data_IF_056543145617
#
_entry.id   IF_056543145617
#
_cell.length_a   1.000
_cell.length_b   1.000
_cell.length_c   1.000
_cell.angle_alpha   90.00
_cell.angle_beta   90.00
_cell.angle_gamma   90.00
#
_symmetry.space_group_name_H-M   'P 1'
#
loop_
_entity.id
_entity.type
_entity.pdbx_description
1 polymer ?
#
# COMPACT_ATOMS: atom_id res chain seq x y z
N UNK A 1 73.74 19.48 -64.13
CA UNK A 1 73.34 18.08 -64.37
C UNK A 1 72.67 17.52 -64.15
N UNK A 2 72.26 16.22 -64.37
CA UNK A 2 70.76 15.56 -64.63
C UNK A 2 70.47 14.89 -63.33
N UNK A 3 69.20 14.47 -63.02
CA UNK A 3 69.02 14.17 -61.97
C UNK A 3 67.41 13.52 -61.83
N UNK A 4 66.16 13.27 -62.09
CA UNK A 4 64.93 13.32 -62.01
C UNK A 4 64.99 11.73 -61.20
N UNK A 5 64.52 11.41 -59.99
CA UNK A 5 64.13 9.79 -59.79
C UNK A 5 62.32 10.07 -59.20
N UNK A 6 62.10 9.11 -59.74
CA UNK A 6 60.59 9.05 -59.59
C UNK A 6 59.89 8.37 -57.97
N UNK A 7 59.04 8.98 -57.71
CA UNK A 7 58.85 8.17 -56.46
C UNK A 7 57.38 7.47 -56.39
N UNK A 8 57.83 6.04 -56.21
CA UNK A 8 56.74 4.92 -55.98
C UNK A 8 56.50 4.71 -54.82
N UNK A 9 55.16 4.70 -54.54
CA UNK A 9 54.25 4.37 -53.65
C UNK A 9 53.71 3.32 -53.47
N UNK A 10 54.66 2.56 -52.59
CA UNK A 10 54.56 1.09 -52.08
C UNK A 10 53.22 1.00 -51.63
N UNK A 11 52.49 0.13 -51.34
CA UNK A 11 51.37 -0.25 -50.66
C UNK A 11 51.02 -0.75 -49.17
N UNK A 12 51.27 -0.29 -48.34
CA UNK A 12 51.43 -1.72 -46.58
C UNK A 12 50.00 -2.19 -46.78
N UNK A 13 49.99 -3.56 -47.21
CA UNK A 13 49.01 -4.32 -46.82
C UNK A 13 49.25 -4.53 -45.11
N UNK A 14 47.97 -3.92 -44.23
CA UNK A 14 47.69 -4.43 -42.78
C UNK A 14 46.70 -5.27 -42.74
N UNK A 15 47.66 -6.45 -42.08
CA UNK A 15 47.33 -7.75 -41.35
C UNK A 15 46.33 -7.20 -40.40
N UNK A 16 44.69 -7.52 -40.28
CA UNK A 16 44.21 -7.39 -39.24
C UNK A 16 44.18 -8.72 -38.64
N UNK A 17 44.81 -8.78 -37.16
CA UNK A 17 44.69 -9.95 -36.05
C UNK A 17 43.44 -10.26 -36.04
N UNK A 18 42.77 -11.53 -36.14
CA UNK A 18 41.55 -12.19 -36.01
C UNK A 18 42.14 -13.22 -34.52
N UNK A 19 42.02 -12.72 -33.27
CA UNK A 19 42.28 -13.51 -32.56
C UNK A 19 41.14 -15.06 -32.44
N UNK A 20 41.56 -15.98 -32.56
CA UNK A 20 40.72 -16.93 -32.20
C UNK A 20 40.10 -17.17 -30.79
N UNK A 21 39.20 -16.56 -30.21
CA UNK A 21 38.55 -17.23 -29.18
C UNK A 21 38.17 -19.05 -29.22
N UNK A 22 39.74 -19.68 -29.03
CA UNK A 22 39.52 -20.87 -28.19
C UNK A 22 38.17 -21.37 -27.12
N UNK A 23 36.99 -21.53 -27.58
CA UNK A 23 35.74 -21.84 -27.35
C UNK A 23 35.94 -23.51 -27.14
N UNK A 24 35.97 -24.16 -26.09
CA UNK A 24 35.78 -25.75 -25.92
C UNK A 24 34.31 -26.13 -26.72
N UNK A 25 34.55 -27.72 -27.41
CA UNK A 25 34.03 -28.34 -27.81
C UNK A 25 31.96 -28.23 -26.96
N UNK A 26 31.17 -27.86 -27.90
CA UNK A 26 29.97 -27.51 -27.72
C UNK A 26 29.15 -28.86 -27.30
N UNK A 27 29.27 -28.54 -25.57
CA UNK A 27 27.95 -28.66 -25.03
C UNK A 27 26.61 -28.08 -25.34
N UNK A 28 26.54 -28.17 -26.54
CA UNK A 28 25.10 -27.01 -26.94
C UNK A 28 23.91 -28.69 -27.61
N UNK A 29 23.13 -28.29 -27.20
CA UNK A 29 21.93 -28.77 -27.30
C UNK A 29 21.71 -28.86 -29.24
N UNK A 30 22.51 -27.88 -29.49
CA UNK A 30 22.73 -28.09 -31.38
C UNK A 30 24.04 -27.96 -31.56
N UNK A 31 24.31 -28.83 -32.83
CA UNK A 31 25.69 -29.12 -33.23
C UNK A 31 26.26 -27.84 -33.99
N UNK A 32 27.62 -27.91 -34.33
CA UNK A 32 28.24 -27.14 -34.69
C UNK A 32 28.22 -26.41 -36.15
N UNK A 33 27.89 -24.95 -35.71
CA UNK A 33 27.86 -24.38 -37.08
C UNK A 33 25.65 -24.16 -37.19
N UNK A 34 25.20 -23.83 -36.46
CA UNK A 34 24.31 -23.86 -35.71
C UNK A 34 23.74 -22.65 -36.24
N UNK A 35 24.03 -21.54 -35.82
CA UNK A 35 23.47 -20.21 -36.02
C UNK A 35 24.88 -19.72 -37.46
N UNK A 36 25.53 -20.22 -37.51
CA UNK A 36 26.26 -20.30 -38.69
C UNK A 36 26.03 -20.06 -40.30
N UNK A 37 26.28 -18.62 -40.89
CA UNK A 37 25.39 -18.35 -42.26
C UNK A 37 26.73 -19.04 -43.24
N UNK A 38 28.12 -19.33 -43.09
CA UNK A 38 28.90 -19.90 -43.67
C UNK A 38 28.49 -21.58 -43.77
N UNK A 39 27.67 -22.85 -42.61
CA UNK A 39 27.43 -23.58 -43.03
C UNK A 39 25.81 -23.80 -43.67
N UNK A 40 25.44 -22.41 -44.11
CA UNK A 40 24.30 -22.78 -44.69
C UNK A 40 22.94 -22.52 -43.82
N UNK A 41 23.17 -21.43 -42.94
CA UNK A 41 22.39 -21.12 -42.32
C UNK A 41 21.37 -22.13 -41.29
N UNK A 42 21.64 -23.58 -40.57
CA UNK A 42 21.48 -24.53 -40.17
C UNK A 42 19.77 -24.02 -39.34
N UNK A 43 20.05 -22.77 -38.23
CA UNK A 43 19.10 -22.78 -37.30
C UNK A 43 17.73 -21.76 -38.05
N UNK A 44 18.05 -21.19 -39.53
CA UNK A 44 16.96 -21.12 -40.30
C UNK A 44 16.30 -21.78 -41.01
N UNK A 45 16.82 -22.58 -41.05
CA UNK A 45 16.39 -23.97 -41.85
C UNK A 45 14.97 -24.74 -40.90
N UNK A 46 15.66 -25.13 -39.51
CA UNK A 46 15.12 -25.76 -38.29
C UNK A 46 13.62 -24.83 -38.22
N UNK A 47 13.63 -23.32 -38.06
CA UNK A 47 12.17 -22.50 -38.25
C UNK A 47 11.78 -22.70 -38.97
N UNK A 48 11.90 -22.66 -40.48
CA UNK A 48 11.05 -23.24 -41.33
C UNK A 48 11.12 -24.41 -41.43
N UNK A 49 11.61 -25.39 -41.23
CA UNK A 49 10.86 -26.98 -41.31
C UNK A 49 9.92 -27.40 -39.82
N UNK A 50 10.20 -26.57 -38.98
CA UNK A 50 8.87 -26.52 -37.85
C UNK A 50 7.90 -25.31 -37.87
N UNK A 51 7.20 -24.84 -39.10
CA UNK A 51 6.51 -23.89 -38.95
C UNK A 51 6.56 -22.82 -38.04
N UNK A 52 7.64 -22.28 -38.05
CA UNK A 52 7.50 -20.98 -36.87
C UNK A 52 7.43 -19.52 -38.27
N UNK A 53 6.85 -18.54 -38.28
CA UNK A 53 6.29 -17.57 -39.23
C UNK A 53 7.84 -16.80 -39.56
N UNK A 54 8.60 -17.06 -40.81
CA UNK A 54 9.51 -17.04 -41.19
C UNK A 54 9.84 -15.50 -41.95
N UNK A 55 8.15 -15.24 -42.34
CA UNK A 55 7.77 -13.49 -43.01
C UNK A 55 8.43 -13.07 -42.44
N UNK A 56 8.14 -12.36 -41.28
CA UNK A 56 9.45 -11.41 -40.70
C UNK A 56 10.56 -11.22 -40.99
N UNK A 57 11.53 -12.35 -40.76
CA UNK A 57 13.15 -12.40 -41.00
C UNK A 57 13.03 -12.37 -42.50
N UNK A 58 12.58 -12.73 -43.50
CA UNK A 58 12.25 -12.36 -44.79
C UNK A 58 12.52 -11.27 -45.12
N UNK A 59 12.27 -9.89 -44.11
CA UNK A 59 12.28 -8.59 -44.83
C UNK A 59 13.40 -7.73 -45.05
N UNK A 60 14.90 -8.76 -43.88
CA UNK A 60 15.35 -8.25 -44.02
C UNK A 60 16.82 -9.32 -44.67
N UNK A 61 16.41 -10.58 -44.49
CA UNK A 61 17.24 -11.53 -45.08
C UNK A 61 16.11 -12.39 -46.37
N UNK A 62 15.71 -12.00 -47.02
CA UNK A 62 15.61 -12.28 -48.48
C UNK A 62 14.35 -13.15 -48.30
N UNK A 63 13.48 -13.76 -49.68
CA UNK A 63 12.50 -14.32 -49.45
C UNK A 63 13.28 -16.15 -49.64
N UNK A 64 13.78 -16.55 -50.15
CA UNK A 64 14.73 -17.77 -50.22
C UNK A 64 15.57 -18.46 -49.96
N UNK A 65 16.40 -18.21 -48.76
CA UNK A 65 17.99 -18.57 -48.24
C UNK A 65 18.88 -18.42 -49.22
N UNK A 66 19.02 -17.57 -50.52
CA UNK A 66 19.70 -16.65 -51.06
C UNK A 66 19.92 -15.70 -50.10
N UNK A 67 21.28 -15.98 -49.98
CA UNK A 67 22.24 -15.01 -48.58
C UNK A 67 22.47 -13.62 -49.05
N UNK A 68 21.93 -12.26 -49.21
CA UNK A 68 22.56 -11.15 -49.29
C UNK A 68 23.72 -11.20 -48.56
N UNK A 69 24.57 -10.49 -48.64
CA UNK A 69 26.43 -10.13 -48.52
C UNK A 69 26.50 -9.24 -47.30
N UNK A 70 25.18 -8.29 -47.11
CA UNK A 70 25.35 -7.34 -46.01
C UNK A 70 23.39 -7.38 -45.05
N UNK A 71 23.65 -8.65 -44.24
CA UNK A 71 22.72 -8.28 -43.18
C UNK A 71 23.10 -8.26 -41.90
N UNK A 72 21.81 -7.37 -41.04
CA UNK A 72 21.99 -6.64 -39.85
C UNK A 72 22.39 -8.72 -39.29
N UNK A 73 23.12 -8.36 -38.05
CA UNK A 73 23.09 -9.16 -36.98
C UNK A 73 21.21 -9.63 -36.17
N UNK A 74 21.55 -10.55 -35.51
CA UNK A 74 19.77 -11.14 -35.45
C UNK A 74 19.33 -10.22 -34.28
N UNK A 75 20.66 -9.21 -33.61
CA UNK A 75 20.33 -8.42 -32.08
C UNK A 75 20.31 -7.46 -33.15
N UNK A 76 20.50 -6.95 -34.65
CA UNK A 76 20.26 -5.65 -34.88
C UNK A 76 19.35 -5.15 -35.39
N UNK A 77 19.09 -3.78 -35.37
CA UNK A 77 17.71 -3.26 -36.62
C UNK A 77 16.37 -3.33 -35.72
N UNK A 78 16.64 -3.51 -34.54
CA UNK A 78 14.94 -3.95 -34.00
C UNK A 78 14.89 -5.49 -34.12
N UNK A 79 15.32 -6.60 -34.34
CA UNK A 79 14.59 -7.96 -34.55
C UNK A 79 14.91 -8.42 -33.18
N UNK A 80 15.96 -8.74 -32.39
CA UNK A 80 16.14 -9.12 -31.12
C UNK A 80 16.54 -8.61 -29.77
N UNK A 81 16.51 -6.88 -29.97
CA UNK A 81 17.15 -6.34 -28.90
C UNK A 81 17.43 -6.82 -27.74
N UNK A 82 16.64 -7.48 -27.14
CA UNK A 82 17.36 -7.76 -26.08
C UNK A 82 17.89 -9.60 -25.82
N UNK A 83 18.31 -9.81 -27.31
CA UNK A 83 19.11 -10.44 -27.91
C UNK A 83 18.23 -12.29 -27.73
N UNK A 84 18.85 -13.13 -29.03
CA UNK A 84 18.17 -14.24 -29.05
C UNK A 84 18.04 -15.66 -27.89
N UNK A 85 18.65 -14.91 -27.04
CA UNK A 85 18.41 -16.12 -25.58
C UNK A 85 17.67 -15.19 -24.35
N UNK A 86 17.04 -13.93 -25.05
CA UNK A 86 16.63 -13.71 -23.72
C UNK A 86 14.80 -15.00 -23.85
N UNK A 87 14.05 -14.37 -22.59
CA UNK A 87 13.56 -15.95 -22.19
C UNK A 87 11.71 -15.65 -23.05
N UNK A 88 11.51 -14.24 -23.36
CA UNK A 88 10.22 -14.33 -23.94
C UNK A 88 10.63 -14.06 -25.77
N UNK A 89 11.93 -14.65 -26.05
CA UNK A 89 11.91 -15.24 -27.68
C UNK A 89 11.78 -16.39 -27.90
N UNK A 90 11.66 -17.24 -26.35
CA UNK A 90 10.78 -18.64 -26.65
C UNK A 90 9.71 -18.73 -26.20
N UNK A 91 9.46 -18.06 -24.85
CA UNK A 91 8.51 -18.39 -23.98
C UNK A 91 7.65 -16.84 -24.95
N UNK A 92 7.67 -16.25 -25.29
CA UNK A 92 6.74 -14.64 -25.78
C UNK A 92 6.09 -13.81 -24.74
N UNK A 93 5.14 -13.77 -25.02
CA UNK A 93 4.94 -12.80 -24.31
C UNK A 93 3.09 -12.84 -24.35
N UNK A 94 1.96 -11.85 -23.54
CA UNK A 94 0.92 -12.39 -23.29
C UNK A 94 -0.15 -12.44 -24.46
N UNK A 95 0.82 -12.72 -26.28
CA UNK A 95 0.06 -13.13 -27.30
C UNK A 95 0.38 -14.53 -27.72
N UNK A 96 1.58 -14.90 -26.89
CA UNK A 96 2.56 -15.96 -26.44
C UNK A 96 4.00 -16.25 -27.05
N UNK A 97 4.35 -17.47 -26.61
CA UNK A 97 4.40 -18.93 -25.98
C UNK A 97 4.28 -18.82 -24.14
N UNK A 98 3.32 -18.40 -23.72
CA UNK A 98 3.12 -19.00 -22.39
C UNK A 98 2.40 -20.24 -22.61
N UNK A 99 1.94 -21.05 -21.70
CA UNK A 99 0.59 -21.93 -22.10
C UNK A 99 -1.13 -21.33 -21.63
N UNK A 100 -1.86 -21.25 -22.15
CA UNK A 100 -2.91 -20.97 -22.17
C UNK A 100 -4.27 -21.81 -21.70
N UNK A 101 -3.82 -23.00 -20.92
CA UNK A 101 -4.55 -23.57 -20.49
C UNK A 101 -4.79 -24.05 -19.44
N UNK A 102 -5.82 -24.58 -18.65
CA UNK A 102 -5.94 -24.80 -17.54
C UNK A 102 -5.81 -23.41 -16.41
N UNK A 103 -5.85 -23.25 -15.46
CA UNK A 103 -5.43 -21.90 -14.86
C UNK A 103 -4.65 -21.18 -14.95
N UNK A 104 -3.68 -21.30 -16.16
CA UNK A 104 -2.74 -20.02 -16.49
C UNK A 104 -3.14 -18.79 -17.04
N UNK A 105 -4.33 -18.75 -17.57
CA UNK A 105 -5.20 -17.75 -17.97
C UNK A 105 -4.99 -16.18 -16.71
N UNK A 106 -5.62 -16.90 -15.61
CA UNK A 106 -5.46 -15.95 -14.05
C UNK A 106 -4.30 -16.38 -13.48
N UNK A 107 -3.33 -16.97 -13.54
CA UNK A 107 -1.66 -16.89 -13.18
C UNK A 107 -0.82 -16.36 -13.71
N UNK A 108 -0.96 -15.77 -14.91
CA UNK A 108 0.31 -15.41 -15.93
C UNK A 108 0.94 -14.75 -15.53
N UNK A 109 1.02 -14.15 -14.16
CA UNK A 109 1.48 -12.79 -13.67
C UNK A 109 2.22 -13.47 -12.74
N UNK A 110 2.29 -14.57 -12.41
CA UNK A 110 2.90 -15.14 -11.10
C UNK A 110 3.70 -16.51 -11.49
N UNK A 111 4.56 -16.79 -12.79
CA UNK A 111 5.29 -17.72 -12.74
C UNK A 111 6.47 -18.45 -11.89
N UNK A 112 6.70 -17.61 -11.06
CA UNK A 112 7.80 -17.88 -10.65
C UNK A 112 7.08 -18.25 -8.80
N UNK A 113 5.94 -18.25 -8.57
CA UNK A 113 5.55 -18.61 -7.59
C UNK A 113 4.86 -20.48 -7.86
N UNK A 114 4.35 -21.23 -8.63
CA UNK A 114 4.70 -21.99 -9.05
C UNK A 114 5.82 -22.50 -10.04
N UNK A 115 6.51 -22.20 -10.64
CA UNK A 115 7.58 -22.79 -11.59
C UNK A 115 8.68 -22.07 -10.97
N UNK A 116 10.27 -23.01 -11.25
CA UNK A 116 11.24 -22.63 -10.98
C UNK A 116 11.62 -21.87 -12.07
N UNK A 117 11.74 -20.36 -12.55
CA UNK A 117 12.17 -19.88 -13.83
C UNK A 117 13.48 -19.84 -13.46
N UNK A 118 14.10 -20.42 -14.55
CA UNK A 118 15.56 -20.46 -15.09
C UNK A 118 16.46 -19.05 -15.10
N UNK A 119 17.28 -18.61 -14.76
CA UNK A 119 18.46 -17.73 -14.44
C UNK A 119 19.07 -17.86 -15.80
N UNK A 120 19.10 -19.14 -16.70
CA UNK A 120 19.88 -19.43 -18.14
C UNK A 120 19.12 -20.48 -18.71
N UNK A 121 19.35 -20.00 -20.06
CA UNK A 121 18.68 -21.53 -20.34
C UNK A 121 19.41 -22.32 -20.66
N UNK A 122 20.18 -22.25 -19.91
CA UNK A 122 21.41 -23.73 -20.03
C UNK A 122 21.17 -24.02 -18.19
N UNK A 123 20.59 -23.71 -17.97
CA UNK A 123 20.11 -24.27 -16.53
C UNK A 123 19.66 -25.44 -16.29
N UNK A 124 20.11 -26.77 -16.05
CA UNK A 124 19.46 -27.88 -15.70
C UNK A 124 18.16 -27.93 -15.30
N UNK A 125 17.49 -28.90 -16.45
CA UNK A 125 16.02 -29.12 -16.12
C UNK A 125 15.59 -28.19 -17.35
N UNK A 126 15.75 -26.94 -17.84
CA UNK A 126 15.31 -25.85 -18.30
C UNK A 126 15.27 -26.30 -19.79
N UNK A 127 16.00 -27.54 -20.31
CA UNK A 127 15.66 -27.65 -22.10
C UNK A 127 15.47 -29.05 -21.84
N UNK A 128 14.45 -29.50 -20.84
CA UNK A 128 14.00 -31.51 -21.12
C UNK A 128 12.66 -31.52 -21.45
N UNK A 129 11.66 -30.09 -21.74
CA UNK A 129 10.87 -30.27 -22.62
C UNK A 129 9.50 -30.58 -21.22
N UNK A 130 9.60 -30.85 -19.78
CA UNK A 130 9.23 -30.69 -19.00
C UNK A 130 8.89 -29.03 -18.21
N UNK A 131 7.66 -28.72 -17.62
CA UNK A 131 7.35 -28.07 -16.68
C UNK A 131 7.52 -27.97 -15.28
N UNK A 132 8.21 -28.15 -14.60
CA UNK A 132 8.50 -28.30 -13.15
C UNK A 132 7.80 -27.52 -12.62
N UNK A 133 7.02 -28.24 -11.45
CA UNK A 133 6.04 -27.01 -10.30
C UNK A 133 6.86 -27.45 -9.15
N UNK A 134 7.08 -26.12 -8.67
CA UNK A 134 8.19 -25.75 -7.80
C UNK A 134 7.40 -24.57 -6.71
N UNK A 135 6.59 -24.49 -6.20
CA UNK A 135 5.92 -23.91 -5.59
C UNK A 135 7.17 -22.58 -4.57
N UNK A 136 7.30 -21.54 -4.90
CA UNK A 136 7.64 -20.91 -4.31
C UNK A 136 7.24 -19.28 -3.35
N UNK A 137 8.02 -18.24 -2.79
CA UNK A 137 7.05 -17.33 -2.90
C UNK A 137 6.13 -16.88 -2.46
N UNK A 138 4.73 -16.04 -2.54
CA UNK A 138 3.69 -16.30 -2.28
C UNK A 138 3.07 -17.27 -1.87
N UNK A 139 2.85 -18.31 -3.37
CA UNK A 139 2.59 -19.68 -2.92
C UNK A 139 2.69 -20.55 -1.56
N UNK A 140 3.77 -20.21 -1.29
CA UNK A 140 3.98 -20.82 0.29
C UNK A 140 4.40 -19.76 1.57
N UNK A 141 3.59 -18.80 1.05
CA UNK A 141 3.59 -17.92 2.12
C UNK A 141 2.45 -18.04 3.27
N UNK A 142 2.69 -17.16 4.85
CA UNK A 142 2.01 -18.14 5.87
C UNK A 142 2.43 -19.58 6.13
N UNK A 143 3.61 -19.75 6.07
CA UNK A 143 3.67 -20.98 6.63
C UNK A 143 2.95 -22.16 5.22
N UNK A 144 2.45 -21.80 4.53
CA UNK A 144 1.71 -22.59 3.92
C UNK A 144 1.92 -23.71 3.31
N UNK A 145 1.72 -25.21 3.18
CA UNK A 145 2.28 -26.42 2.92
C UNK A 145 1.75 -26.67 1.07
N UNK A 146 2.26 -25.89 0.32
CA UNK A 146 1.90 -25.81 -0.96
C UNK A 146 2.51 -26.64 -1.97
N UNK A 147 1.19 -27.74 -2.16
CA UNK A 147 1.51 -29.36 -3.02
C UNK A 147 1.15 -29.10 -4.02
N UNK A 148 1.71 -29.89 -5.39
CA UNK A 148 1.46 -30.05 -6.46
C UNK A 148 0.86 -31.93 -6.74
N UNK A 149 -0.09 -32.39 -6.96
CA UNK A 149 -0.55 -33.78 -7.35
C UNK A 149 -0.37 -33.90 -9.17
N UNK A 150 0.79 -34.08 -9.46
CA UNK A 150 0.53 -34.35 -11.59
C UNK A 150 -0.47 -35.30 -11.80
N UNK A 151 -1.02 -36.41 -10.90
CA UNK A 151 -1.71 -37.60 -10.95
C UNK A 151 -3.03 -37.12 -11.17
N UNK A 152 -3.65 -36.10 -10.16
CA UNK A 152 -4.78 -35.54 -10.61
C UNK A 152 -4.97 -33.90 -10.85
N UNK A 153 -3.87 -33.74 -11.33
CA UNK A 153 -3.95 -32.28 -11.73
C UNK A 153 -4.49 -31.29 -10.46
N UNK A 154 -3.84 -31.70 -9.65
CA UNK A 154 -4.57 -30.84 -8.48
C UNK A 154 -3.10 -29.95 -7.36
N UNK A 155 -3.67 -28.59 -7.38
CA UNK A 155 -2.99 -27.64 -6.48
C UNK A 155 -3.76 -27.74 -4.64
N UNK A 156 -2.70 -27.82 -3.86
CA UNK A 156 -3.12 -28.21 -2.36
C UNK A 156 -2.35 -27.32 -1.63
N UNK A 157 -3.04 -26.76 -0.26
CA UNK A 157 -2.48 -25.50 0.28
C UNK A 157 -1.40 -24.81 0.23
N UNK A 158 -1.56 -24.24 -0.93
CA UNK A 158 -1.54 -22.84 -1.62
C UNK A 158 -1.85 -21.82 -0.62
N UNK A 159 -1.01 -20.47 -0.30
CA UNK A 159 -1.62 -19.17 0.45
C UNK A 159 -2.60 -18.74 -0.30
N UNK A 160 -2.70 -18.57 -1.91
CA UNK A 160 -3.52 -18.23 -2.13
C UNK A 160 -5.34 -18.42 -2.59
N UNK A 161 -4.78 -19.79 -2.12
CA UNK A 161 -6.50 -20.94 -2.09
C UNK A 161 -6.62 -21.24 -0.37
N UNK A 162 -6.16 -20.77 0.30
CA UNK A 162 -6.70 -20.65 1.76
C UNK A 162 -6.57 -22.35 2.11
N UNK A 163 -5.54 -22.86 1.59
CA UNK A 163 -5.82 -24.26 1.74
C UNK A 163 -7.03 -25.42 1.79
N UNK A 164 -7.47 -24.20 0.57
CA UNK A 164 -8.37 -25.66 -0.46
C UNK A 164 -7.67 -26.19 -1.47
N UNK A 165 -8.40 -27.49 -1.94
CA UNK A 165 -7.81 -28.09 -2.56
C UNK A 165 -8.61 -28.30 -4.32
N UNK A 166 -7.58 -27.63 -5.00
CA UNK A 166 -8.43 -27.07 -6.48
C UNK A 166 -7.66 -27.86 -7.44
N UNK A 167 -8.56 -28.49 -8.41
CA UNK A 167 -8.20 -29.26 -9.56
C UNK A 167 -7.88 -27.99 -10.85
N UNK A 168 -7.06 -28.37 -11.18
CA UNK A 168 -6.00 -26.93 -12.12
C UNK A 168 -6.75 -26.68 -13.56
N UNK A 169 -8.05 -27.86 -13.71
CA UNK A 169 -8.52 -27.88 -15.14
C UNK A 169 -9.89 -27.91 -14.72
N UNK A 170 -10.66 -27.53 -13.59
CA UNK A 170 -11.65 -26.83 -13.17
C UNK A 170 -12.32 -25.72 -13.67
N UNK A 171 -13.28 -25.69 -13.70
CA UNK A 171 -14.27 -24.48 -14.87
C UNK A 171 -13.82 -23.26 -14.17
N UNK A 172 -13.10 -22.30 -15.00
CA UNK A 172 -12.57 -21.18 -14.60
C UNK A 172 -14.18 -20.38 -14.15
N UNK A 173 -14.35 -20.49 -12.76
CA UNK A 173 -14.91 -19.54 -12.44
C UNK A 173 -15.27 -17.76 -12.85
N UNK A 174 -16.39 -17.05 -13.38
CA UNK A 174 -16.09 -15.71 -13.75
C UNK A 174 -15.90 -14.75 -13.54
N UNK A 175 -16.10 -15.04 -12.06
CA UNK A 175 -15.53 -13.92 -11.08
C UNK A 175 -14.88 -14.33 -9.82
N UNK A 176 -13.54 -14.15 -9.60
CA UNK A 176 -13.20 -14.54 -8.02
C UNK A 176 -13.87 -13.23 -7.25
N UNK A 177 -14.75 -13.82 -6.63
CA UNK A 177 -15.32 -12.85 -4.90
C UNK A 177 -13.91 -12.15 -4.68
N UNK A 178 -13.76 -10.99 -4.19
CA UNK A 178 -12.88 -10.63 -3.36
C UNK A 178 -12.77 -10.91 -2.22
N UNK A 179 -13.59 -11.36 -1.71
CA UNK A 179 -13.66 -11.75 -0.35
C UNK A 179 -12.62 -13.62 -0.09
N UNK A 180 -12.61 -13.95 -1.33
CA UNK A 180 -11.75 -15.12 -1.47
C UNK A 180 -10.46 -15.70 -0.82
N UNK A 181 -9.68 -14.44 -1.11
CA UNK A 181 -8.17 -14.41 -0.08
C UNK A 181 -8.23 -13.80 1.37
N UNK A 182 -8.89 -13.04 1.32
CA UNK A 182 -9.51 -12.04 3.05
C UNK A 182 -10.71 -11.92 2.95
N UNK A 183 -11.00 -11.56 4.20
CA UNK A 183 -12.16 -10.89 4.76
C UNK A 183 -12.85 -9.30 3.80
N UNK A 184 -13.63 -9.29 3.39
CA UNK A 184 -14.01 -7.86 2.61
C UNK A 184 -14.68 -6.47 3.78
N UNK A 185 -14.77 -6.15 4.57
CA UNK A 185 -13.58 -5.95 5.27
C UNK A 185 -13.33 -7.18 6.44
N UNK A 186 -11.58 -7.62 6.66
CA UNK A 186 -11.30 -8.35 7.26
C UNK A 186 -11.69 -8.57 8.47
N UNK A 187 -12.11 -9.79 9.95
CA UNK A 187 -12.46 -9.34 11.30
C UNK A 187 -12.00 -8.47 11.73
N UNK A 188 -10.20 -8.21 11.74
CA UNK A 188 -9.39 -7.66 12.16
C UNK A 188 -10.15 -5.77 12.16
N UNK A 189 -10.66 -5.97 11.06
CA UNK A 189 -11.38 -4.14 10.78
C UNK A 189 -12.44 -3.60 11.54
N UNK A 190 -13.07 -4.93 12.72
CA UNK A 190 -14.60 -4.46 13.34
C UNK A 190 -13.90 -3.07 14.28
N UNK A 191 -12.72 -2.63 14.65
CA UNK A 191 -12.73 -1.50 15.22
C UNK A 191 -12.92 -0.34 14.49
N UNK A 192 -12.98 -0.66 13.42
CA UNK A 192 -12.98 0.61 12.51
C UNK A 192 -14.11 0.54 11.65
N UNK A 193 -15.28 0.13 12.17
CA UNK A 193 -16.28 -0.16 10.87
C UNK A 193 -17.21 0.90 11.04
N UNK A 194 -17.16 2.21 11.36
CA UNK A 194 -17.34 3.30 10.70
C UNK A 194 -16.94 4.14 9.68
N UNK A 195 -15.09 3.47 9.30
CA UNK A 195 -15.04 4.04 8.56
C UNK A 195 -13.65 2.93 7.14
N UNK A 196 -14.21 1.67 7.91
CA UNK A 196 -13.64 0.44 6.90
C UNK A 196 -15.26 -0.44 6.02
N UNK A 197 -15.95 0.37 5.48
CA UNK A 197 -16.34 -0.30 4.45
C UNK A 197 -16.02 -0.55 3.43
N UNK A 198 -17.11 -1.44 2.73
CA UNK A 198 -16.17 -2.13 1.36
C UNK A 198 -16.16 -1.10 0.19
N UNK A 199 -16.93 0.30 -0.28
CA UNK A 199 -17.05 1.06 -1.01
C UNK A 199 -16.05 1.85 -0.27
N UNK A 200 -15.27 2.56 0.79
CA UNK A 200 -14.23 2.84 1.33
C UNK A 200 -12.58 2.16 1.48
N UNK A 201 -12.76 1.19 1.17
CA UNK A 201 -11.39 0.36 1.21
C UNK A 201 -10.22 1.11 0.34
N UNK A 202 -10.50 1.95 -0.65
CA UNK A 202 -9.73 2.63 -1.40
C UNK A 202 -9.14 4.25 -0.53
N UNK A 203 -10.26 4.80 0.44
CA UNK A 203 -9.58 5.59 1.37
C UNK A 203 -8.20 5.34 2.19
N UNK A 204 -7.92 3.80 2.45
CA UNK A 204 -6.98 3.94 3.56
C UNK A 204 -6.20 2.50 2.62
N UNK A 205 -6.19 1.81 1.64
CA UNK A 205 -5.64 0.78 0.68
C UNK A 205 -5.58 1.61 -0.46
N UNK A 206 -4.74 1.24 -1.17
CA UNK A 206 -4.21 0.90 -2.95
C UNK A 206 -5.87 0.33 -3.19
N UNK A 207 -6.05 0.69 -4.28
CA UNK A 207 -7.20 -0.28 -5.30
C UNK A 207 -6.97 -2.01 -5.65
N UNK A 208 -7.79 -2.39 -5.53
CA UNK A 208 -7.25 -4.13 -6.06
C UNK A 208 -7.06 -3.77 -7.33
N UNK A 209 -6.84 -3.17 -8.09
CA UNK A 209 -6.38 -2.99 -9.49
C UNK A 209 -4.95 -2.68 -9.00
N UNK A 210 -4.40 -2.31 -8.23
CA UNK A 210 -3.12 -1.93 -8.02
C UNK A 210 -2.16 -2.91 -8.12
N UNK A 211 -0.77 -3.36 -8.53
CA UNK A 211 -0.15 -3.91 -8.89
C UNK A 211 0.35 -4.70 -7.69
N UNK A 212 0.11 -3.75 -6.37
CA UNK A 212 0.42 -4.38 -5.45
C UNK A 212 -0.46 -5.47 -4.51
N UNK A 213 -1.61 -5.42 -4.94
CA UNK A 213 -2.78 -6.36 -4.61
C UNK A 213 -2.63 -7.67 -4.08
N UNK A 214 -1.93 -7.92 -4.80
CA UNK A 214 -1.17 -9.52 -4.39
C UNK A 214 0.37 -9.57 -4.78
N UNK A 215 0.94 -8.80 -3.22
CA UNK A 215 2.35 -9.00 -3.13
C UNK A 215 2.42 -9.65 -1.77
N UNK A 216 1.57 -9.99 -1.02
CA UNK A 216 1.46 -10.69 0.40
C UNK A 216 2.24 -9.78 1.57
N UNK A 217 1.78 -8.01 1.21
CA UNK A 217 1.74 -7.41 1.79
C UNK A 217 0.72 -6.15 2.14
N UNK A 218 0.34 -6.05 3.63
CA UNK A 218 -0.76 -5.42 3.85
C UNK A 218 -0.46 -3.58 3.34
N UNK A 219 -0.33 -3.01 2.45
CA UNK A 219 -0.44 -1.56 2.02
C UNK A 219 -1.29 -0.82 2.90
N UNK A 220 -0.99 0.45 2.91
CA UNK A 220 -1.88 1.81 3.47
C UNK A 220 -1.75 3.17 2.40
N UNK A 221 -2.89 3.73 1.93
CA UNK A 221 -2.09 5.00 1.77
C UNK A 221 -1.32 6.19 2.70
N UNK A 222 -1.07 7.07 2.04
CA UNK A 222 -1.04 8.05 3.10
C UNK A 222 -2.11 8.51 3.91
N UNK A 223 -2.39 8.64 4.92
CA UNK A 223 -3.47 8.53 6.31
C UNK A 223 -3.55 9.90 6.52
N UNK A 224 -4.35 10.79 6.53
CA UNK A 224 -4.06 11.67 7.34
C UNK A 224 -5.39 11.70 8.64
N UNK A 225 -5.17 12.21 9.87
CA UNK A 225 -6.03 12.18 11.33
C UNK A 225 -7.23 11.81 10.94
N UNK A 226 -8.36 12.61 10.05
CA UNK A 226 -9.68 12.66 9.48
C UNK A 226 -9.84 11.76 8.48
N UNK A 227 -8.98 10.73 7.77
CA UNK A 227 -8.96 9.19 7.38
C UNK A 227 -10.07 8.52 8.21
N UNK A 228 -9.39 8.76 9.86
CA UNK A 228 -10.48 7.55 10.59
C UNK A 228 -11.35 8.63 11.76
N UNK A 229 -10.65 9.29 12.20
CA UNK A 229 -11.38 10.59 13.57
C UNK A 229 -12.21 11.59 12.69
N UNK A 230 -12.49 11.46 11.17
CA UNK A 230 -13.63 12.51 10.54
C UNK A 230 -13.19 13.76 10.20
N UNK A 231 -13.94 14.54 9.14
CA UNK A 231 -13.51 15.77 8.28
C UNK A 231 -14.40 17.01 9.23
N UNK A 232 -14.33 18.52 9.17
CA UNK A 232 -15.24 19.24 8.94
C UNK A 232 -14.13 20.61 10.38
N UNK A 233 -14.31 21.85 9.88
CA UNK A 233 -14.10 22.51 10.60
C UNK A 233 -14.12 22.55 12.29
N UNK A 234 -14.80 21.55 12.97
CA UNK A 234 -14.83 21.25 14.24
C UNK A 234 -13.82 19.77 14.73
N UNK A 235 -13.01 19.08 13.85
CA UNK A 235 -12.41 18.33 13.93
C UNK A 235 -12.53 17.07 15.01
N UNK A 236 -14.00 17.24 15.07
CA UNK A 236 -14.56 16.45 16.32
C UNK A 236 -15.43 15.02 15.82
N UNK A 237 -14.72 14.27 16.33
CA UNK A 237 -15.61 12.72 15.74
C UNK A 237 -17.16 12.72 16.99
N UNK A 238 -18.30 13.24 16.13
CA UNK A 238 -19.17 12.68 17.37
C UNK A 238 -19.38 10.77 17.18
N UNK A 239 -18.63 10.26 16.32
CA UNK A 239 -18.68 8.72 16.23
C UNK A 239 -17.08 7.93 16.93
N UNK A 240 -17.58 6.92 17.53
CA UNK A 240 -15.82 6.52 17.74
C UNK A 240 -15.59 5.81 16.32
N UNK A 241 -14.77 5.01 16.22
CA UNK A 241 -14.48 3.83 15.03
C UNK A 241 -15.15 2.98 15.17
N UNK A 242 -15.37 2.04 16.16
CA UNK A 242 -16.88 1.05 16.30
C UNK A 242 -18.13 1.28 16.37
N UNK A 243 -18.47 2.87 15.77
CA UNK A 243 -19.75 2.82 15.66
C UNK A 243 -20.68 3.37 16.72
N UNK A 244 -20.44 3.54 18.18
CA UNK A 244 -21.07 4.37 18.29
C UNK A 244 -20.90 6.00 18.55
N UNK A 245 -21.74 6.29 18.89
CA UNK A 245 -22.64 8.02 18.36
C UNK A 245 -22.94 8.35 20.10
N UNK A 246 -23.31 7.80 21.30
CA UNK A 246 -23.95 8.11 22.29
C UNK A 246 -22.68 9.09 23.25
N UNK A 247 -22.97 10.41 23.73
CA UNK A 247 -22.09 10.51 24.47
C UNK A 247 -21.67 9.73 25.94
N UNK A 248 -22.74 9.32 26.58
CA UNK A 248 -22.24 8.34 27.52
C UNK A 248 -21.49 6.62 26.89
N UNK A 249 -20.71 6.77 25.95
CA UNK A 249 -19.80 5.80 25.31
C UNK A 249 -18.48 6.42 25.85
N UNK A 250 -17.47 5.64 26.02
CA UNK A 250 -16.41 6.41 26.42
C UNK A 250 -15.28 6.60 25.20
N UNK A 251 -16.06 6.48 23.76
CA UNK A 251 -15.15 6.73 22.73
C UNK A 251 -16.30 8.03 21.86
N UNK A 252 -16.89 8.61 22.21
CA UNK A 252 -17.56 9.88 21.80
C UNK A 252 -17.54 10.93 23.14
N UNK A 253 -17.86 9.94 24.57
CA UNK A 253 -17.88 11.11 25.63
C UNK A 253 -18.00 12.72 25.42
N UNK A 254 -17.61 13.71 25.88
CA UNK A 254 -17.44 15.26 25.97
C UNK A 254 -16.77 15.90 24.92
N UNK A 255 -16.62 14.66 23.41
CA UNK A 255 -15.74 15.42 22.10
C UNK A 255 -16.26 16.37 22.07
N UNK A 256 -17.69 16.29 21.41
CA UNK A 256 -18.26 17.35 21.24
C UNK A 256 -18.02 18.88 21.54
N UNK A 257 -18.14 18.95 23.14
CA UNK A 257 -18.19 19.97 24.22
C UNK A 257 -17.17 20.84 23.95
N UNK A 258 -15.90 19.90 23.50
CA UNK A 258 -15.03 20.41 23.76
C UNK A 258 -14.00 21.25 22.55
N UNK A 259 -14.55 20.47 20.99
CA UNK A 259 -14.27 20.61 19.83
C UNK A 259 -15.21 21.25 18.87
N UNK A 260 -16.84 21.68 19.37
CA UNK A 260 -17.67 21.95 18.47
C UNK A 260 -17.90 23.48 19.12
N UNK A 261 -17.55 24.37 17.94
CA UNK A 261 -17.86 25.81 18.12
C UNK A 261 -18.93 26.67 17.91
N UNK A 262 -19.59 25.11 17.44
CA UNK A 262 -21.42 25.67 16.61
C UNK A 262 -22.20 25.92 17.91
N UNK A 263 -21.45 24.95 19.48
CA UNK A 263 -22.99 25.18 20.30
C UNK A 263 -23.14 26.40 20.91
N UNK A 264 -24.60 26.43 21.17
CA UNK A 264 -24.85 27.91 21.30
C UNK A 264 -24.48 28.10 23.26
N UNK A 265 -24.69 27.06 23.83
CA UNK A 265 -24.58 27.49 25.00
C UNK A 265 -22.73 27.30 25.63
N UNK A 266 -21.63 27.60 24.98
CA UNK A 266 -20.30 27.20 24.74
C UNK A 266 -19.71 28.34 26.18
N UNK A 267 -18.90 28.00 26.58
CA UNK A 267 -17.90 28.85 28.21
C UNK A 267 -16.92 28.44 27.83
N UNK A 268 -16.41 28.09 26.87
CA UNK A 268 -14.48 28.16 26.92
C UNK A 268 -14.10 27.40 25.25
N UNK A 269 -13.07 27.88 24.78
CA UNK A 269 -12.54 28.10 23.34
C UNK A 269 -12.52 26.08 22.89
N UNK A 270 -11.47 26.16 21.58
CA UNK A 270 -11.62 25.08 21.49
C UNK A 270 -10.65 24.31 21.85
N UNK A 271 -10.46 23.06 22.55
CA UNK A 271 -9.33 22.23 23.42
C UNK A 271 -8.63 21.53 22.18
N UNK A 272 -7.57 22.04 21.92
CA UNK A 272 -7.03 21.19 21.04
C UNK A 272 -6.33 19.58 21.41
N UNK A 273 -6.65 18.79 20.41
CA UNK A 273 -6.15 17.26 20.65
C UNK A 273 -4.94 17.34 21.74
N UNK A 274 -3.61 18.05 21.60
CA UNK A 274 -2.64 17.76 22.33
C UNK A 274 -2.57 18.12 23.47
N UNK A 275 -3.85 18.68 24.02
CA UNK A 275 -4.41 19.08 25.22
C UNK A 275 -4.52 17.89 25.76
N UNK A 276 -5.36 16.67 25.72
CA UNK A 276 -6.16 15.75 25.84
C UNK A 276 -5.33 14.49 25.54
N UNK A 277 -4.50 14.38 24.41
CA UNK A 277 -4.11 13.10 24.06
C UNK A 277 -2.27 13.84 23.57
N UNK A 278 -1.52 12.43 23.86
CA UNK A 278 -0.44 12.45 22.73
C UNK A 278 -0.63 11.95 21.65
N UNK A 279 -0.59 13.49 20.45
CA UNK A 279 -1.02 13.24 19.24
C UNK A 279 0.30 12.73 18.72
N UNK A 280 0.20 11.57 18.06
CA UNK A 280 0.91 10.70 16.82
C UNK A 280 1.48 12.08 15.53
N UNK A 281 3.02 12.11 15.63
CA UNK A 281 3.45 12.89 14.70
C UNK A 281 3.31 12.07 13.36
N UNK A 282 2.45 10.89 13.18
CA UNK A 282 2.88 10.26 12.08
C UNK A 282 1.00 8.98 12.23
N UNK A 283 0.68 8.46 11.30
CA UNK A 283 -0.70 7.82 10.87
C UNK A 283 0.55 6.75 10.20
N UNK A 284 1.10 6.60 11.04
CA UNK A 284 2.03 5.20 10.75
C UNK A 284 0.91 3.78 11.37
N UNK A 285 1.11 2.53 10.57
CA UNK A 285 0.15 1.16 11.12
C UNK A 285 0.68 0.72 12.54
N UNK A 286 1.79 1.15 12.53
CA UNK A 286 3.03 -0.21 13.80
C UNK A 286 3.11 0.81 15.33
N UNK A 287 2.28 2.34 15.11
CA UNK A 287 2.38 2.96 16.42
C UNK A 287 1.04 3.02 17.40
N UNK A 288 -0.16 3.84 16.04
CA UNK A 288 -1.54 4.22 16.38
C UNK A 288 -1.69 3.18 16.11
N UNK A 289 -1.99 2.63 14.77
CA UNK A 289 -3.22 1.59 14.37
C UNK A 289 -3.30 0.86 15.33
N UNK A 290 -2.22 0.15 15.64
CA UNK A 290 -2.27 -1.13 16.49
C UNK A 290 -1.99 -0.80 18.15
N UNK A 291 -2.46 0.12 18.64
CA UNK A 291 -2.66 0.08 20.13
C UNK A 291 -3.76 0.21 20.40
N UNK A 292 -4.32 -0.64 21.72
CA UNK A 292 -5.10 -1.32 22.16
C UNK A 292 -6.41 0.19 22.69
N UNK A 293 -7.64 0.10 22.35
CA UNK A 293 -8.64 0.82 22.92
C UNK A 293 -9.00 0.96 24.36
N UNK A 294 -9.42 1.76 24.97
CA UNK A 294 -9.51 3.23 24.46
C UNK A 294 -8.11 3.76 24.36
N UNK A 295 -8.22 5.21 23.50
CA UNK A 295 -6.93 5.80 23.39
C UNK A 295 -6.28 6.59 24.53
N UNK A 296 -5.10 6.35 25.08
CA UNK A 296 -4.32 7.08 26.29
C UNK A 296 -4.54 8.34 26.24
N UNK A 297 -5.32 8.55 27.14
CA UNK A 297 -5.55 10.22 27.99
C UNK A 297 -4.18 10.97 28.81
N UNK A 298 -3.52 11.51 28.11
CA UNK A 298 -2.43 12.45 28.85
C UNK A 298 -2.64 13.90 28.86
N UNK A 299 -3.27 14.23 29.99
CA UNK A 299 -3.39 16.12 29.93
C UNK A 299 -2.17 16.51 30.57
N UNK A 300 -2.17 17.91 29.82
CA UNK A 300 -1.49 18.89 30.06
C UNK A 300 -1.37 19.57 31.41
N UNK A 301 -2.43 19.61 32.13
CA UNK A 301 -3.19 20.82 33.15
C UNK A 301 -3.72 19.78 34.31
N UNK A 302 -3.42 18.40 34.25
CA UNK A 302 -4.05 17.40 35.45
C UNK A 302 -4.23 15.47 34.98
N UNK A 303 -5.13 15.36 35.56
CA UNK A 303 -4.97 14.08 35.55
C UNK A 303 -6.45 13.40 34.95
N UNK A 304 -6.52 12.43 34.32
CA UNK A 304 -7.66 11.39 33.82
C UNK A 304 -7.57 10.43 34.64
N UNK A 305 -8.44 9.58 35.08
CA UNK A 305 -8.45 8.83 36.09
C UNK A 305 -9.33 7.71 35.11
N UNK A 306 -8.65 6.78 34.87
CA UNK A 306 -9.82 5.99 33.18
C UNK A 306 -9.91 4.97 34.22
N UNK A 307 -10.19 4.27 35.46
CA UNK A 307 -11.00 3.68 35.96
C UNK A 307 -12.59 4.39 36.16
N UNK A 308 -12.54 5.64 36.73
CA UNK A 308 -13.23 6.02 36.83
C UNK A 308 -14.15 6.62 35.69
N UNK A 309 -13.73 7.19 34.26
CA UNK A 309 -13.56 7.97 33.85
C UNK A 309 -13.74 9.53 33.80
N UNK A 310 -12.99 10.29 35.09
CA UNK A 310 -13.18 11.74 35.36
C UNK A 310 -11.78 12.16 35.22
N UNK A 311 -12.12 13.61 35.05
CA UNK A 311 -10.61 14.14 34.58
C UNK A 311 -11.00 15.34 36.09
N UNK A 312 -9.92 15.59 36.19
CA UNK A 312 -9.47 16.63 36.96
C UNK A 312 -8.29 17.81 36.74
N UNK A 313 -8.54 18.44 36.45
CA UNK A 313 -7.99 19.46 35.71
C UNK A 313 -7.84 20.77 35.82
N UNK A 314 -7.26 21.86 35.82
CA UNK A 314 -7.34 23.43 36.09
C UNK A 314 -8.52 23.59 35.04
N UNK A 315 -8.55 23.04 34.13
CA UNK A 315 -9.97 23.89 33.46
C UNK A 315 -11.41 23.39 33.81
N UNK A 316 -11.50 22.25 34.62
CA UNK A 316 -12.46 21.84 35.25
C UNK A 316 -12.06 22.36 37.05
N UNK A 317 -11.39 23.50 37.60
CA UNK A 317 -10.88 23.93 38.66
C UNK A 317 -10.88 22.59 39.76
N UNK A 318 -9.81 21.76 39.10
CA UNK A 318 -8.96 20.92 40.14
C UNK A 318 -10.23 20.23 41.34
N UNK A 319 -11.50 20.00 40.53
CA UNK A 319 -12.82 19.66 41.01
C UNK A 319 -12.46 17.93 41.49
N UNK A 320 -12.30 17.22 43.07
CA UNK A 320 -12.54 16.25 43.57
C UNK A 320 -13.85 15.49 44.12
N UNK A 321 -13.99 14.65 43.32
CA UNK A 321 -14.06 13.72 42.26
C UNK A 321 -14.63 15.21 40.71
N UNK A 322 -13.66 15.23 40.15
CA UNK A 322 -13.74 15.86 39.00
C UNK A 322 -15.19 15.25 38.03
N UNK A 323 -15.64 16.36 36.97
CA UNK A 323 -16.87 15.99 35.72
C UNK A 323 -16.25 14.35 35.37
N UNK A 324 -17.46 13.32 35.15
CA UNK A 324 -17.03 12.51 34.12
C UNK A 324 -16.78 12.53 32.96
N UNK A 325 -16.36 11.92 32.26
CA UNK A 325 -15.80 12.22 30.87
C UNK A 325 -17.46 12.05 29.75
N UNK A 326 -17.72 11.10 30.16
CA UNK A 326 -19.12 10.06 29.62
C UNK A 326 -20.48 11.51 30.22
N UNK A 327 -20.22 12.58 30.88
CA UNK A 327 -21.64 12.87 31.92
C UNK A 327 -22.23 13.64 30.77
N UNK A 328 -23.36 12.93 29.97
CA UNK A 328 -24.01 13.62 29.29
C UNK A 328 -25.38 14.78 30.10
N UNK A 329 -25.15 14.88 31.25
CA UNK A 329 -26.81 15.95 32.16
C UNK A 329 -26.22 17.23 31.77
N UNK A 330 -25.29 17.73 31.48
CA UNK A 330 -24.92 19.03 31.33
C UNK A 330 -24.78 19.70 33.14
N UNK A 331 -24.68 18.49 33.75
CA UNK A 331 -24.22 20.04 35.35
C UNK A 331 -22.99 20.34 35.18
N UNK A 332 -21.99 19.54 34.69
CA UNK A 332 -20.43 20.28 34.87
C UNK A 332 -20.60 21.85 33.52
N UNK A 333 -21.51 21.79 33.37
CA UNK A 333 -21.72 23.25 32.03
C UNK A 333 -22.91 24.49 32.81
N UNK A 334 -23.50 23.96 33.91
CA UNK A 334 -24.30 24.92 34.17
C UNK A 334 -23.14 26.45 34.79
N UNK A 335 -24.34 27.47 34.93
CA UNK A 335 -23.05 28.46 35.41
C UNK A 335 -22.29 28.64 36.50
N UNK A 336 -22.97 27.67 37.80
CA UNK A 336 -23.02 27.68 38.85
C UNK A 336 -21.69 26.29 39.37
N UNK A 337 -21.72 25.73 37.79
CA UNK A 337 -20.54 24.40 38.10
C UNK A 337 -19.53 24.56 38.91
N UNK A 338 -18.41 25.58 38.46
CA UNK A 338 -17.22 25.90 38.85
C UNK A 338 -17.19 26.79 39.91
N UNK A 339 -18.21 27.28 40.08
CA UNK A 339 -17.95 28.87 40.96
C UNK A 339 -19.71 28.86 41.34
N UNK A 340 -19.85 29.64 42.36
CA UNK A 340 -21.06 30.33 43.07
C UNK A 340 -21.70 31.14 41.31
N UNK A 341 -22.34 30.97 41.32
CA UNK A 341 -23.24 32.51 40.03
C UNK A 341 -24.35 33.40 41.14
N UNK A 342 -23.94 34.58 41.37
CA UNK A 342 -22.56 34.67 40.99
C UNK A 342 -21.40 34.83 42.45
N UNK A 343 -19.81 34.60 41.89
CA UNK A 343 -19.25 33.95 43.12
C UNK A 343 -19.21 34.76 44.19
N UNK A 344 -19.20 34.28 45.25
CA UNK A 344 -18.53 34.67 46.69
C UNK A 344 -17.48 35.65 46.79
N UNK A 345 -16.36 35.55 46.38
CA UNK A 345 -14.99 35.80 46.24
C UNK A 345 -14.82 35.81 44.59
N UNK A 346 -13.36 36.72 44.16
CA UNK A 346 -12.68 36.82 43.36
C UNK A 346 -11.56 35.70 43.07
N UNK A 347 -10.83 35.09 42.18
CA UNK A 347 -9.81 34.45 42.61
C UNK A 347 -8.73 34.71 43.17
N UNK A 348 -8.61 36.35 43.69
CA UNK A 348 -7.69 36.68 44.90
C UNK A 348 -8.47 37.01 46.13
N UNK A 349 -9.36 36.27 46.22
CA UNK A 349 -10.14 36.31 47.63
C UNK A 349 -11.10 37.10 48.19
N UNK A 350 -10.70 38.25 47.43
CA UNK A 350 -11.97 39.55 47.46
C UNK A 350 -13.33 38.85 47.30
N UNK A 351 -13.79 39.80 48.31
CA UNK A 351 -15.13 39.70 48.23
C UNK A 351 -15.57 40.18 47.15
N UNK A 352 -16.80 39.36 46.39
CA UNK A 352 -17.56 40.15 44.62
C UNK A 352 -18.64 40.65 45.19
N UNK A 353 -18.70 42.18 44.72
CA UNK A 353 -19.99 43.05 44.94
C UNK A 353 -21.49 41.85 44.59
N UNK A 354 -22.53 42.13 45.22
CA UNK A 354 -23.55 41.42 45.29
C UNK A 354 -24.41 42.17 44.21
N UNK A 355 -24.69 40.89 43.09
CA UNK A 355 -25.11 41.28 41.76
C UNK A 355 -26.86 40.07 41.89
N UNK A 356 -27.79 40.21 41.08
CA UNK A 356 -28.48 39.36 40.72
C UNK A 356 -28.26 38.03 39.98
N UNK A 357 -28.59 36.64 40.37
CA UNK A 357 -27.97 35.71 39.59
C UNK A 357 -28.25 35.49 38.72
N UNK A 358 -28.38 36.28 37.37
CA UNK A 358 -28.30 36.34 36.51
C UNK A 358 -27.31 36.21 35.42
N UNK A 359 -27.25 36.22 34.00
CA UNK A 359 -26.79 36.61 33.06
C UNK A 359 -26.31 37.95 32.66
N UNK A 360 -27.22 38.37 32.35
CA UNK A 360 -27.44 39.87 32.33
C UNK A 360 -27.31 40.85 33.49
N UNK A 361 -27.27 40.41 34.60
CA UNK A 361 -26.70 41.03 35.42
C UNK A 361 -25.05 41.26 35.25
N UNK A 362 -24.40 40.00 35.22
CA UNK A 362 -23.22 39.61 35.19
C UNK A 362 -22.84 40.58 33.93
N UNK A 363 -23.27 40.37 32.79
CA UNK A 363 -22.56 41.18 31.61
C UNK A 363 -22.78 42.84 31.58
N UNK A 364 -22.94 43.35 32.85
CA UNK A 364 -23.49 45.09 32.51
C UNK A 364 -21.98 44.95 33.89
N UNK A 365 -21.62 44.17 34.33
CA UNK A 365 -19.93 44.45 35.13
C UNK A 365 -18.61 44.07 33.65
N UNK A 366 -19.17 42.80 33.58
CA UNK A 366 -18.09 41.58 33.11
C UNK A 366 -18.38 41.77 31.18
N UNK A 367 -17.45 42.05 30.30
CA UNK A 367 -17.67 40.60 29.34
C UNK A 367 -17.17 39.63 28.81
N UNK A 368 -18.10 38.79 28.75
CA UNK A 368 -17.82 37.53 27.96
C UNK A 368 -18.23 37.38 26.88
N UNK A 369 -17.50 36.15 26.50
CA UNK A 369 -17.71 35.41 25.38
C UNK A 369 -16.84 34.21 25.05
N UNK A 370 -17.47 33.06 24.74
CA UNK A 370 -16.51 32.08 24.87
C UNK A 370 -14.85 31.60 24.78
N UNK A 371 -14.53 32.89 23.70
CA UNK A 371 -13.12 33.15 23.90
C UNK A 371 -12.55 33.73 25.43
N UNK A 372 -13.18 34.19 26.13
CA UNK A 372 -12.84 35.07 27.72
C UNK A 372 -13.65 34.55 28.31
N UNK A 373 -14.37 33.68 28.70
CA UNK A 373 -15.10 33.47 30.07
C UNK A 373 -13.84 32.14 30.86
N UNK A 374 -13.58 31.41 29.98
CA UNK A 374 -12.62 30.76 30.54
C UNK A 374 -11.04 30.86 29.97
N UNK A 375 -10.90 31.56 30.13
CA UNK A 375 -8.80 32.00 29.85
C UNK A 375 -7.84 32.10 31.23
N UNK A 376 -8.77 32.39 31.90
CA UNK A 376 -8.03 32.75 33.42
C UNK A 376 -7.87 33.94 33.67
N UNK A 377 -8.99 35.11 33.12
CA UNK A 377 -8.55 36.34 33.05
C UNK A 377 -10.11 36.98 33.33
N UNK A 378 -10.91 37.45 34.40
CA UNK A 378 -12.37 38.22 34.05
C UNK A 378 -11.95 39.77 33.05
N UNK A 379 -12.62 39.49 32.50
CA UNK A 379 -12.79 41.00 31.88
C UNK A 379 -13.74 42.41 32.25
N UNK A 380 -13.42 43.06 32.97
CA UNK A 380 -14.45 44.26 33.21
C UNK A 380 -14.87 45.14 32.32
N UNK A 381 -15.89 45.32 32.09
CA UNK A 381 -16.45 46.40 31.60
C UNK A 381 -16.49 47.88 31.40
N UNK A 382 -15.20 48.77 30.87
CA UNK A 382 -15.37 50.30 31.63
C UNK A 382 -16.78 51.14 32.34
#
# INVERSE_FOLDING_TARGET
>A
MHGRVCLTIAMLSVAGCEIPRDRPAPEGYHGSGWSSKLTGGKHAIWLRDNGYPIEDCQVCHGADGAESSVLPGCSDGGCHEQGVTFCGTCHGNENGPRPNDGAHEKHRSYCIECHAVPKSIRDPGHLDGMNDVAFSGLAKANQSSATWNAATNTCSDTYCHLGTNIEWKAPNATATPCNMCHGNPPDSHARFATVATPDSCANCHPDASSSSHVNGIVETNPLTCSTCHGQGQLGAPPAALDGSVDASSRGVGAHRRHLDETLADRIGRVVACTACHVVPQSSNPFEHIDTTSPADVSLVLGNYDAETGRCVTSCHFDTVPGPAWTDATGAARTCDACHGFPPAFTRKGTKHAPCQPTLAACLSCHSFTPESHVDGVVNVTP
#
